data_IF_615087933085
#
_entry.id   IF_615087933085
#
_cell.length_a   1.000
_cell.length_b   1.000
_cell.length_c   1.000
_cell.angle_alpha   90.00
_cell.angle_beta   90.00
_cell.angle_gamma   90.00
#
_symmetry.space_group_name_H-M   'P 1'
#
loop_
_entity.id
_entity.type
_entity.pdbx_description
1 polymer ?
#
# COMPACT_ATOMS: atom_id res chain seq x y z
N UNK A 1 -3.65 -10.25 17.88
CA UNK A 1 -3.79 -9.98 16.29
C UNK A 1 -2.40 -9.45 15.41
N UNK A 2 -1.81 -9.93 14.46
CA UNK A 2 -1.16 -10.08 13.54
C UNK A 2 -0.64 -8.47 13.24
N UNK A 3 0.91 -8.27 13.30
CA UNK A 3 1.39 -6.44 13.60
C UNK A 3 2.54 -6.82 12.48
N UNK A 4 2.62 -5.84 11.53
CA UNK A 4 3.81 -5.31 10.95
C UNK A 4 4.84 -5.20 11.45
N UNK A 5 6.20 -5.43 11.40
CA UNK A 5 7.20 -5.24 12.44
C UNK A 5 7.91 -3.90 11.67
N UNK A 6 7.88 -4.58 10.54
CA UNK A 6 9.32 -3.97 9.24
C UNK A 6 8.58 -3.35 8.04
N UNK A 7 9.01 -2.82 7.65
CA UNK A 7 9.00 -2.69 5.83
C UNK A 7 10.28 -1.79 5.53
N UNK A 8 11.07 -2.79 4.17
CA UNK A 8 12.36 -1.92 3.65
C UNK A 8 11.43 -2.57 2.11
N UNK A 9 12.80 -1.01 1.34
CA UNK A 9 12.88 -1.50 0.19
C UNK A 9 14.58 -2.53 -0.07
N UNK A 10 14.62 -3.47 -0.63
CA UNK A 10 15.38 -3.65 -0.53
C UNK A 10 16.05 -4.08 -2.33
N UNK A 11 15.59 -3.50 -3.11
CA UNK A 11 16.32 -3.29 -4.85
C UNK A 11 15.74 -2.02 -5.29
N UNK A 12 16.03 -0.73 -5.07
CA UNK A 12 16.22 0.11 -5.56
C UNK A 12 17.16 0.68 -6.68
N UNK A 13 17.19 0.86 -8.12
CA UNK A 13 18.12 1.50 -8.78
C UNK A 13 18.86 2.78 -8.26
N UNK A 14 20.06 2.51 -8.15
CA UNK A 14 20.49 3.96 -7.60
C UNK A 14 20.35 5.06 -8.87
N UNK A 15 20.51 4.75 -9.68
CA UNK A 15 19.99 5.61 -11.14
C UNK A 15 18.88 4.50 -11.80
N UNK A 16 17.77 6.33 -11.35
CA UNK A 16 16.18 5.82 -12.34
C UNK A 16 16.56 6.85 -13.96
N UNK A 17 16.67 5.68 -14.83
CA UNK A 17 17.03 6.47 -16.23
C UNK A 17 14.92 6.82 -16.43
N UNK A 18 15.13 8.45 -16.82
CA UNK A 18 14.14 8.94 -16.97
C UNK A 18 13.43 8.44 -18.49
N UNK A 19 12.52 7.99 -18.41
CA UNK A 19 12.08 6.94 -19.33
C UNK A 19 10.48 6.55 -18.78
N UNK A 20 9.48 7.58 -19.70
CA UNK A 20 8.24 7.44 -19.34
C UNK A 20 7.62 5.96 -19.89
N UNK A 21 8.68 4.95 -20.59
CA UNK A 21 8.01 4.22 -20.79
C UNK A 21 8.43 2.60 -20.51
N UNK A 22 9.81 3.20 -19.75
CA UNK A 22 10.22 2.02 -18.68
C UNK A 22 9.50 1.99 -17.87
N UNK A 23 9.46 0.70 -17.22
CA UNK A 23 9.12 0.23 -15.83
C UNK A 23 10.24 -0.31 -14.68
N UNK A 24 10.31 0.66 -13.87
CA UNK A 24 11.60 -0.26 -13.15
C UNK A 24 10.73 -1.30 -11.76
N UNK A 25 11.61 -2.35 -11.20
CA UNK A 25 11.50 -3.24 -10.79
C UNK A 25 12.15 -2.84 -9.19
N UNK A 26 10.99 -2.82 -8.43
CA UNK A 26 11.46 -2.54 -6.38
C UNK A 26 11.21 -3.78 -5.78
N UNK A 27 11.97 -4.18 -5.12
CA UNK A 27 11.54 -5.14 -3.97
C UNK A 27 10.87 -4.54 -2.27
N UNK A 28 9.77 -4.86 -2.32
CA UNK A 28 9.39 -4.53 -0.83
C UNK A 28 9.85 -5.50 -0.12
N UNK A 29 10.61 -5.70 0.59
CA UNK A 29 10.30 -6.88 1.89
C UNK A 29 9.38 -6.29 3.18
N UNK A 30 8.64 -7.28 3.87
CA UNK A 30 7.85 -6.91 4.77
C UNK A 30 7.99 -8.03 5.91
N UNK A 31 8.17 -7.90 7.19
CA UNK A 31 8.27 -8.48 8.20
C UNK A 31 7.25 -8.40 9.33
N UNK A 32 6.29 -9.77 9.30
CA UNK A 32 4.98 -9.74 9.75
C UNK A 32 5.05 -10.77 11.44
N UNK A 33 4.75 -10.49 12.12
CA UNK A 33 4.45 -11.58 13.38
C UNK A 33 3.16 -11.54 13.71
N UNK A 34 2.41 -12.87 13.75
CA UNK A 34 1.18 -13.34 13.82
C UNK A 34 1.18 -13.55 15.38
N UNK A 35 -0.01 -12.82 16.05
CA UNK A 35 -0.58 -13.78 17.10
C UNK A 35 -0.43 -15.09 17.37
N UNK A 36 -0.16 -15.73 18.50
CA UNK A 36 -0.61 -17.68 18.39
C UNK A 36 -2.04 -17.46 18.25
N UNK A 37 -2.99 -16.45 18.70
CA UNK A 37 -4.28 -16.85 18.06
C UNK A 37 -4.41 -16.91 16.79
N UNK A 38 -4.42 -16.21 16.07
CA UNK A 38 -3.99 -15.96 14.43
C UNK A 38 -3.62 -17.10 13.37
N UNK A 39 -2.63 -17.70 14.54
CA UNK A 39 -2.04 -19.20 13.77
C UNK A 39 -2.99 -20.23 14.04
N UNK A 40 -3.49 -20.48 15.33
CA UNK A 40 -4.53 -21.69 15.76
C UNK A 40 -5.62 -21.50 15.40
N UNK A 41 -6.31 -20.15 14.72
CA UNK A 41 -7.42 -20.04 13.83
C UNK A 41 -7.33 -19.89 12.13
N UNK A 42 -6.04 -20.51 11.59
CA UNK A 42 -5.65 -20.24 10.88
C UNK A 42 -6.68 -19.13 9.63
N UNK A 43 -5.76 -17.72 10.67
CA UNK A 43 -6.18 -16.55 10.49
C UNK A 43 -5.72 -15.78 9.02
N UNK A 44 -6.44 -15.50 8.26
CA UNK A 44 -6.10 -15.07 6.55
C UNK A 44 -6.12 -13.30 6.70
N UNK A 45 -5.10 -13.23 6.27
CA UNK A 45 -5.08 -10.97 5.98
C UNK A 45 -4.70 -10.86 4.53
N UNK A 46 -5.17 -9.65 4.48
CA UNK A 46 -4.60 -9.07 3.22
C UNK A 46 -3.72 -8.03 3.46
N UNK A 47 -2.56 -8.03 3.11
CA UNK A 47 -1.18 -7.39 2.60
C UNK A 47 -1.90 -6.34 1.79
N UNK A 48 -1.54 -4.56 2.13
CA UNK A 48 -1.64 -3.70 0.78
C UNK A 48 -0.44 -3.03 1.12
N UNK A 49 0.34 -2.76 -0.23
CA UNK A 49 1.50 -1.82 -0.10
C UNK A 49 1.22 -1.29 -1.12
N UNK A 50 1.47 0.04 -0.71
CA UNK A 50 1.23 1.25 -1.29
C UNK A 50 2.88 2.47 -1.36
N UNK A 51 3.10 2.51 -2.46
CA UNK A 51 4.25 3.16 -3.08
C UNK A 51 4.33 4.66 -3.37
N UNK A 52 4.52 5.40 -2.64
CA UNK A 52 4.85 6.53 -2.67
C UNK A 52 5.84 7.43 -2.81
N UNK A 53 6.43 8.46 -3.92
CA UNK A 53 7.17 9.61 -4.17
C UNK A 53 7.40 10.54 -3.17
N UNK A 54 7.70 10.69 -1.59
CA UNK A 54 7.32 11.70 -0.91
C UNK A 54 7.82 13.11 -1.14
N UNK A 55 7.21 13.91 -1.42
CA UNK A 55 7.59 15.34 -1.43
C UNK A 55 7.74 16.40 -0.15
N UNK A 56 8.53 16.21 0.70
CA UNK A 56 8.65 16.85 1.88
C UNK A 56 7.46 16.04 3.42
N UNK A 57 6.81 16.81 3.88
CA UNK A 57 6.07 16.19 4.88
C UNK A 57 4.96 14.67 4.09
N UNK A 58 5.19 13.47 4.96
CA UNK A 58 3.93 12.33 4.46
C UNK A 58 2.83 13.12 4.49
N UNK A 59 1.99 12.88 3.09
CA UNK A 59 0.95 12.61 3.23
C UNK A 59 0.24 11.51 3.74
N UNK A 60 -0.84 11.75 4.74
CA UNK A 60 -1.02 10.00 5.36
C UNK A 60 -2.58 9.71 4.79
N UNK A 61 -2.76 8.66 4.30
CA UNK A 61 -3.41 7.95 2.97
C UNK A 61 -4.77 7.56 4.07
N UNK A 62 -5.70 7.88 3.82
CA UNK A 62 -6.83 7.58 4.60
C UNK A 62 -7.65 6.04 4.06
N UNK A 63 -7.18 5.00 4.93
CA UNK A 63 -7.68 3.68 4.02
C UNK A 63 -9.17 3.42 4.73
N UNK A 64 -10.11 2.86 3.99
CA UNK A 64 -11.76 2.12 3.93
C UNK A 64 -10.56 1.16 3.80
N UNK A 65 -10.80 0.07 4.52
CA UNK A 65 -10.64 -1.34 5.20
C UNK A 65 -11.81 -2.28 4.67
N UNK A 66 -11.57 -2.89 3.59
CA UNK A 66 -12.84 -3.98 3.25
C UNK A 66 -12.45 -4.95 2.49
N UNK A 67 -12.85 -6.18 2.92
CA UNK A 67 -11.88 -7.56 2.51
C UNK A 67 -11.37 -7.16 1.09
N UNK A 68 -12.56 -7.17 0.75
CA UNK A 68 -12.37 -7.26 -1.27
C UNK A 68 -12.49 -5.89 -2.05
N UNK A 69 -12.98 -4.69 -1.34
CA UNK A 69 -13.32 -3.39 -2.04
C UNK A 69 -12.65 -2.51 -0.98
N UNK A 70 -10.95 -2.83 -0.51
CA UNK A 70 -10.44 -1.62 0.24
C UNK A 70 -10.24 -0.52 -0.75
N UNK A 71 -10.99 1.12 -0.21
CA UNK A 71 -10.53 1.72 -1.01
C UNK A 71 -9.44 2.48 -0.03
N UNK A 72 -8.56 3.47 -0.72
CA UNK A 72 -7.71 5.01 -0.80
C UNK A 72 -7.88 5.82 -0.54
N UNK A 73 -8.75 7.05 0.17
CA UNK A 73 -8.68 7.96 -0.54
C UNK A 73 -7.24 8.95 0.13
N UNK A 74 -6.62 9.32 -0.27
CA UNK A 74 -5.33 10.64 -0.49
C UNK A 74 -6.08 12.18 0.20
N UNK A 75 -5.60 12.41 1.10
CA UNK A 75 -5.42 13.08 2.07
C UNK A 75 -4.30 14.20 1.73
N UNK A 76 -5.05 15.55 0.80
CA UNK A 76 -4.08 16.44 0.18
C UNK A 76 -3.92 17.68 0.99
N UNK A 77 -2.89 17.89 2.10
CA UNK A 77 -2.31 18.72 2.91
C UNK A 77 -1.77 19.76 1.97
N UNK A 78 -2.31 21.30 1.89
CA UNK A 78 -1.31 22.48 1.56
C UNK A 78 -0.63 22.58 0.09
N UNK A 79 -2.13 21.76 -0.46
CA UNK A 79 -1.34 21.94 -2.24
C UNK A 79 -0.41 20.90 -2.50
N UNK A 80 0.57 20.56 -2.02
CA UNK A 80 1.68 19.79 -2.31
C UNK A 80 1.25 18.11 -2.04
N UNK A 81 1.67 17.64 -2.90
CA UNK A 81 1.30 16.12 -3.42
C UNK A 81 2.55 15.45 -3.00
N UNK A 82 2.24 13.89 -2.60
CA UNK A 82 3.14 13.10 -2.07
C UNK A 82 2.58 12.06 -3.99
N UNK A 83 3.63 11.96 -4.66
CA UNK A 83 3.22 11.49 -6.00
C UNK A 83 2.77 9.72 -5.73
N UNK A 84 1.57 8.78 -5.66
CA UNK A 84 1.30 7.42 -5.40
C UNK A 84 1.71 7.00 -7.01
N UNK A 85 2.93 5.88 -6.71
CA UNK A 85 3.11 5.30 -7.63
C UNK A 85 3.23 3.49 -8.45
N UNK A 86 2.47 2.86 -7.09
CA UNK A 86 2.05 1.70 -6.83
C UNK A 86 1.36 1.05 -6.20
N UNK A 87 0.16 0.51 -6.02
CA UNK A 87 -0.03 -0.49 -5.61
C UNK A 87 -0.30 -1.92 -5.42
N UNK A 88 0.11 -2.91 -4.69
CA UNK A 88 0.34 -4.08 -4.64
C UNK A 88 -0.61 -5.07 -3.61
N UNK A 89 -1.61 -5.65 -3.75
CA UNK A 89 -1.83 -6.44 -2.50
C UNK A 89 -1.59 -8.37 -2.88
N UNK A 90 -1.57 -8.52 -1.76
CA UNK A 90 -1.02 -10.11 -1.19
C UNK A 90 -1.99 -10.72 -0.28
N UNK A 91 -2.66 -11.71 -0.51
CA UNK A 91 -3.17 -12.60 0.19
C UNK A 91 -2.34 -13.23 1.35
N UNK A 92 -2.07 -13.16 2.49
CA UNK A 92 -1.29 -14.00 3.88
C UNK A 92 -1.98 -15.01 4.47
N UNK A 93 -1.31 -16.09 4.72
CA UNK A 93 -2.13 -16.89 5.55
C UNK A 93 -0.96 -17.35 6.71
N UNK A 94 -1.71 -17.34 7.93
CA UNK A 94 -1.49 -17.33 9.54
C UNK A 94 -0.24 -18.58 9.23
N UNK A 95 -0.90 -19.67 8.50
CA UNK A 95 -0.18 -21.07 9.00
C UNK A 95 1.49 -20.77 7.95
N UNK A 96 1.18 -20.03 7.08
CA UNK A 96 2.59 -20.21 6.61
C UNK A 96 3.73 -19.22 6.91
N UNK A 97 3.30 -19.22 8.41
CA UNK A 97 4.63 -18.23 9.35
C UNK A 97 5.60 -19.31 10.04
N UNK A 98 6.62 -18.97 9.45
CA UNK A 98 7.49 -20.03 10.49
C UNK A 98 7.52 -19.53 11.81
N UNK A 99 7.01 -20.52 12.73
CA UNK A 99 6.13 -20.47 14.36
C UNK A 99 5.41 -19.17 14.47
N UNK A 100 6.13 -17.56 14.22
CA UNK A 100 5.25 -16.70 14.46
C UNK A 100 5.49 -15.63 13.54
N UNK A 101 6.83 -15.37 12.64
CA UNK A 101 7.42 -14.39 11.95
C UNK A 101 7.21 -15.12 10.73
N UNK A 102 6.79 -14.16 9.91
CA UNK A 102 6.62 -14.11 8.15
C UNK A 102 7.44 -12.87 7.54
N UNK A 103 8.63 -13.23 6.65
CA UNK A 103 9.02 -12.33 5.63
C UNK A 103 8.68 -12.79 4.05
N UNK A 104 8.33 -11.81 4.21
CA UNK A 104 7.66 -11.47 2.32
C UNK A 104 8.46 -10.51 1.66
N UNK A 105 8.59 -11.30 0.14
CA UNK A 105 9.10 -10.02 -0.90
C UNK A 105 8.25 -10.08 -1.87
N UNK A 106 7.69 -8.60 -1.83
CA UNK A 106 6.82 -8.32 -3.28
C UNK A 106 7.66 -7.43 -4.32
N UNK A 107 7.62 -8.16 -5.67
CA UNK A 107 8.03 -7.61 -6.36
C UNK A 107 7.41 -6.36 -6.81
N UNK A 108 7.21 -5.30 -6.91
CA UNK A 108 6.23 -4.08 -7.36
C UNK A 108 7.11 -3.38 -8.84
N UNK A 109 6.27 -2.86 -9.66
CA UNK A 109 6.18 -2.31 -10.83
C UNK A 109 5.92 -1.06 -10.58
N UNK A 110 7.07 0.00 -11.14
CA UNK A 110 7.11 0.99 -10.73
C UNK A 110 7.15 2.38 -12.10
N UNK A 111 6.62 3.30 -12.47
CA UNK A 111 6.55 3.86 -13.53
C UNK A 111 7.84 5.00 -13.11
N UNK A 112 9.00 5.50 -13.02
CA UNK A 112 9.89 6.81 -12.09
C UNK A 112 10.37 7.44 -13.57
N UNK A 113 9.81 7.38 -14.76
CA UNK A 113 10.29 8.15 -15.82
C UNK A 113 9.61 9.43 -16.07
N UNK A 114 7.87 9.38 -15.39
CA UNK A 114 7.19 10.66 -15.38
C UNK A 114 7.80 11.92 -14.63
N UNK A 115 8.55 12.65 -14.69
CA UNK A 115 8.65 13.73 -13.90
C UNK A 115 7.46 14.46 -14.19
N UNK A 116 6.81 14.40 -12.98
CA UNK A 116 5.42 15.71 -12.46
C UNK A 116 6.11 17.28 -11.96
N UNK A 117 5.47 17.91 -12.53
CA UNK A 117 5.58 19.94 -12.10
C UNK A 117 6.49 19.99 -10.54
N UNK A 118 6.21 19.07 -10.09
CA UNK A 118 6.78 19.02 -8.32
C UNK A 118 8.11 17.90 -8.36
N UNK A 119 8.23 17.22 -8.93
CA UNK A 119 9.34 16.66 -8.96
C UNK A 119 10.82 17.19 -8.90
N UNK A 120 11.46 16.90 -7.91
CA UNK A 120 13.02 17.16 -8.14
C UNK A 120 14.17 16.52 -9.13
N UNK A 121 14.82 17.08 -9.81
CA UNK A 121 15.46 16.86 -11.04
C UNK A 121 16.23 15.74 -10.75
N UNK A 122 16.96 15.85 -9.21
CA UNK A 122 18.18 15.08 -8.44
C UNK A 122 17.93 13.76 -7.50
N UNK A 123 17.05 14.26 -6.89
CA UNK A 123 16.79 13.28 -5.44
C UNK A 123 15.24 12.72 -5.33
N UNK A 124 14.80 11.71 -5.57
CA UNK A 124 13.50 11.38 -5.39
C UNK A 124 13.61 10.76 -3.77
N UNK A 125 11.93 10.75 -3.20
CA UNK A 125 12.48 10.12 -2.02
C UNK A 125 11.37 9.26 -2.27
N UNK A 126 11.28 7.72 -1.64
CA UNK A 126 10.41 6.98 -1.89
C UNK A 126 9.99 6.53 -0.47
N UNK A 127 8.75 6.06 -0.18
CA UNK A 127 8.10 5.56 1.01
C UNK A 127 7.53 4.55 0.43
N UNK A 128 7.18 3.61 1.21
CA UNK A 128 6.20 2.68 1.05
C UNK A 128 5.10 2.58 2.43
N UNK A 129 4.24 2.64 2.54
CA UNK A 129 2.99 2.43 3.17
C UNK A 129 2.31 1.01 3.28
N UNK A 130 2.53 0.23 3.98
CA UNK A 130 2.34 -1.04 4.53
C UNK A 130 0.64 -1.28 5.13
N UNK A 131 -0.32 -1.79 5.06
CA UNK A 131 -1.59 -2.22 6.16
C UNK A 131 -1.82 -3.86 5.67
N UNK A 132 -1.88 -4.27 7.15
CA UNK A 132 -2.40 -5.59 7.09
C UNK A 132 -4.29 -5.59 7.59
N UNK A 133 -5.14 -6.21 6.52
CA UNK A 133 -6.30 -6.15 7.11
C UNK A 133 -6.95 -7.57 7.36
N UNK A 134 -6.98 -8.35 8.17
CA UNK A 134 -8.08 -9.55 8.17
C UNK A 134 -9.17 -9.69 7.82
N UNK A 135 -9.44 -10.98 7.43
CA UNK A 135 -10.69 -11.64 6.76
C UNK A 135 -11.77 -11.00 7.33
N UNK A 136 -11.90 -10.95 9.31
CA UNK A 136 -12.92 -10.70 9.77
C UNK A 136 -12.77 -9.28 10.54
N UNK A 137 -12.58 -7.89 9.58
CA UNK A 137 -12.29 -6.94 10.10
C UNK A 137 -13.53 -6.14 9.61
N UNK A 138 -14.34 -5.65 8.58
CA UNK A 138 -15.08 -4.76 7.93
C UNK A 138 -15.76 -5.39 6.76
N UNK A 139 -17.62 -5.46 6.95
CA UNK A 139 -17.95 -5.83 6.13
C UNK A 139 -18.94 -4.46 5.61
N UNK A 140 -18.91 -4.00 4.37
CA UNK A 140 -19.62 -2.56 4.31
C UNK A 140 -19.69 -2.51 2.78
N UNK A 141 -21.22 -2.47 2.12
CA UNK A 141 -21.36 -1.84 0.65
C UNK A 141 -22.40 -0.96 0.42
N UNK A 142 -22.16 -0.13 -0.05
CA UNK A 142 -22.78 0.96 -0.34
C UNK A 142 -24.04 0.69 -1.40
N UNK A 143 -25.82 1.03 -1.17
CA UNK A 143 -26.27 0.64 -2.11
C UNK A 143 -26.29 1.43 -3.00
N UNK A 144 -26.99 0.96 -4.35
CA UNK A 144 -27.37 1.50 -5.43
C UNK A 144 -27.76 3.19 -5.75
N UNK A 145 -27.11 4.16 -6.21
CA UNK A 145 -27.75 5.57 -6.00
C UNK A 145 -29.27 5.41 -6.45
N UNK A 146 -29.91 6.54 -5.90
CA UNK A 146 -31.05 6.70 -6.15
C UNK A 146 -31.30 8.15 -6.46
N UNK A 147 -31.75 8.54 -7.62
CA UNK A 147 -31.73 9.85 -7.91
C UNK A 147 -33.45 10.57 -7.69
N UNK A 148 -34.24 11.44 -7.23
CA UNK A 148 -35.35 12.32 -6.71
C UNK A 148 -35.51 13.09 -7.58
N UNK A 149 -36.43 13.59 -7.60
CA UNK A 149 -36.87 14.77 -8.03
C UNK A 149 -37.34 16.05 -7.19
N UNK A 150 -36.96 17.37 -7.14
CA UNK A 150 -37.28 18.31 -6.64
C UNK A 150 -38.56 18.78 -6.96
N UNK A 151 -39.81 19.36 -6.58
CA UNK A 151 -40.63 19.57 -7.04
C UNK A 151 -41.12 21.38 -6.22
N UNK A 152 -41.16 22.32 -6.82
CA UNK A 152 -41.31 23.47 -6.31
C UNK A 152 -42.81 24.35 -6.72
#
# INVERSE_FOLDING_TARGET
>A
MAKITEVTLDKIPEYVAVDDTKTNRIIVKTEIEFHPLDISGNMEYLLHLFVYDVHGIKDVPVLISNWDDTKVLRVVRNERRDDFLCKESVLIRSEDANKKNMSIKIPMKIKLGKLQDNTSIYTRKFEVFATLIPAVDRVSKWSKPFESQLVF
#
